data_IF_060073879160
#
_entry.id   IF_060073879160
#
_cell.length_a   1.000
_cell.length_b   1.000
_cell.length_c   1.000
_cell.angle_alpha   90.00
_cell.angle_beta   90.00
_cell.angle_gamma   90.00
#
_symmetry.space_group_name_H-M   'P 1'
#
loop_
_entity.id
_entity.type
_entity.pdbx_description
1 polymer ?
#
# COMPACT_ATOMS: atom_id res chain seq x y z
N UNK A 1 -8.39 19.74 -25.84
CA UNK A 1 -8.96 20.72 -24.74
C UNK A 1 -9.41 19.77 -23.72
N UNK A 2 -8.82 19.11 -23.13
CA UNK A 2 -8.92 17.73 -21.99
C UNK A 2 -8.35 18.65 -20.33
N UNK A 3 -9.29 18.33 -19.94
CA UNK A 3 -9.66 19.31 -18.36
C UNK A 3 -8.88 18.24 -17.89
N UNK A 4 -7.52 18.49 -16.96
CA UNK A 4 -6.60 17.65 -16.11
C UNK A 4 -7.80 17.93 -14.66
N UNK A 5 -8.22 16.64 -14.61
CA UNK A 5 -9.17 16.70 -13.13
C UNK A 5 -7.58 16.13 -11.92
N UNK A 6 -7.63 17.24 -11.14
CA UNK A 6 -6.70 17.06 -10.03
C UNK A 6 -7.62 15.79 -9.05
N UNK A 7 -6.68 14.60 -8.54
CA UNK A 7 -7.27 13.38 -8.11
C UNK A 7 -7.30 13.77 -6.71
N UNK A 8 -9.03 13.64 -6.71
CA UNK A 8 -8.99 14.14 -5.01
C UNK A 8 -9.12 13.08 -3.55
N UNK A 9 -7.63 12.54 -3.84
CA UNK A 9 -7.20 11.74 -2.52
C UNK A 9 -6.12 12.78 -1.78
N UNK A 10 -5.89 14.03 -1.97
CA UNK A 10 -5.76 14.97 -0.70
C UNK A 10 -6.34 14.91 0.19
N UNK A 11 -7.72 14.82 0.27
CA UNK A 11 -8.63 15.06 1.67
C UNK A 11 -8.83 13.57 1.96
N UNK A 12 -8.23 12.39 1.82
CA UNK A 12 -8.53 11.28 2.43
C UNK A 12 -7.40 10.57 3.24
N UNK A 13 -6.71 11.88 3.61
CA UNK A 13 -5.76 11.77 5.25
C UNK A 13 -6.54 12.67 5.78
N UNK A 14 -6.55 11.73 7.34
CA UNK A 14 -6.64 12.92 8.33
C UNK A 14 -5.71 14.15 8.31
N UNK A 15 -5.68 14.92 8.64
CA UNK A 15 -4.38 16.27 7.93
C UNK A 15 -3.27 15.89 9.53
N UNK A 16 -2.31 15.48 7.67
CA UNK A 16 -0.66 15.57 8.68
C UNK A 16 -0.01 16.20 9.60
N UNK A 17 -0.88 17.48 10.25
CA UNK A 17 -0.72 17.82 11.43
C UNK A 17 -1.08 16.76 12.74
N UNK A 18 -1.55 15.79 12.79
CA UNK A 18 -1.52 14.83 13.76
C UNK A 18 -0.47 13.67 13.78
N UNK A 19 0.38 13.40 12.55
CA UNK A 19 1.14 12.36 12.62
C UNK A 19 2.86 12.86 13.09
N UNK A 20 2.86 14.32 13.03
CA UNK A 20 3.90 15.56 13.67
C UNK A 20 4.02 14.78 14.77
N UNK A 21 3.03 14.83 15.52
CA UNK A 21 2.84 14.85 17.20
C UNK A 21 2.95 13.49 17.63
N UNK A 22 2.78 12.41 16.72
CA UNK A 22 3.36 11.10 17.34
C UNK A 22 4.60 10.50 17.40
N UNK A 23 5.47 11.40 16.30
CA UNK A 23 6.94 11.26 16.15
C UNK A 23 7.61 11.73 17.42
N UNK A 24 6.91 12.51 18.47
CA UNK A 24 7.66 13.59 19.45
C UNK A 24 7.11 12.54 20.55
N UNK A 25 5.89 11.79 20.60
CA UNK A 25 6.07 10.64 21.56
C UNK A 25 6.92 9.71 21.87
N UNK A 26 7.38 9.22 21.05
CA UNK A 26 8.90 8.06 21.05
C UNK A 26 10.03 8.75 21.31
N UNK A 27 10.39 9.82 21.09
CA UNK A 27 11.33 10.17 21.78
C UNK A 27 12.15 10.64 23.25
N UNK A 28 12.07 9.59 23.88
CA UNK A 28 12.08 9.88 25.37
C UNK A 28 14.06 9.91 25.52
N UNK A 29 14.65 10.91 24.84
CA UNK A 29 15.70 11.67 25.59
C UNK A 29 17.08 10.74 25.58
N UNK A 30 17.90 11.53 24.70
CA UNK A 30 19.33 11.92 25.53
C UNK A 30 19.77 13.18 24.88
N UNK A 31 19.75 13.98 25.29
CA UNK A 31 21.28 15.22 25.01
C UNK A 31 22.28 14.70 25.08
N UNK A 32 23.10 15.02 23.88
CA UNK A 32 24.41 16.04 23.88
C UNK A 32 24.63 16.32 22.87
N UNK A 33 25.35 17.30 22.75
CA UNK A 33 26.00 18.52 22.34
C UNK A 33 26.74 17.91 21.48
N UNK A 34 27.14 18.90 20.38
CA UNK A 34 28.54 19.40 19.49
C UNK A 34 29.17 18.13 18.92
N UNK A 35 29.15 18.41 17.08
CA UNK A 35 30.13 18.41 16.66
C UNK A 35 29.25 18.22 15.21
N UNK A 36 29.71 19.27 14.62
CA UNK A 36 29.82 19.30 12.72
C UNK A 36 29.19 20.87 12.59
N UNK A 37 30.23 21.68 12.65
CA UNK A 37 30.53 23.10 11.94
C UNK A 37 32.27 23.10 11.51
N UNK A 38 32.37 22.11 10.71
CA UNK A 38 33.68 22.60 10.20
C UNK A 38 33.72 21.61 8.99
N UNK A 39 33.35 21.89 8.06
CA UNK A 39 33.15 21.65 6.57
C UNK A 39 32.43 22.10 5.19
N UNK A 40 32.47 23.59 5.12
CA UNK A 40 31.82 24.43 4.20
C UNK A 40 32.64 25.44 4.47
N UNK A 41 34.06 25.66 4.66
CA UNK A 41 35.17 26.93 3.90
C UNK A 41 36.39 26.47 3.68
N UNK A 42 36.29 25.94 1.83
CA UNK A 42 36.98 25.65 1.08
C UNK A 42 37.19 25.28 -0.35
N UNK A 43 36.68 25.95 -0.72
CA UNK A 43 36.46 25.44 -1.97
C UNK A 43 35.94 26.52 -3.18
N UNK A 44 36.43 27.79 -3.47
CA UNK A 44 35.64 28.89 -4.56
C UNK A 44 37.02 29.52 -4.95
N UNK A 45 38.40 29.35 -4.98
CA UNK A 45 39.14 30.20 -5.59
C UNK A 45 40.31 28.95 -5.93
N UNK A 46 40.17 28.62 -7.21
CA UNK A 46 40.73 27.87 -8.03
C UNK A 46 40.72 26.92 -9.48
N UNK A 47 39.75 28.14 -9.93
CA UNK A 47 39.07 28.00 -11.64
C UNK A 47 39.16 29.43 -12.07
N UNK A 48 40.27 30.05 -12.18
CA UNK A 48 40.65 31.39 -13.33
C UNK A 48 41.98 31.26 -13.39
N UNK A 49 43.26 30.32 -14.33
CA UNK A 49 44.52 30.20 -14.26
C UNK A 49 45.25 29.46 -15.13
N UNK A 50 43.96 28.35 -16.03
CA UNK A 50 45.02 27.39 -16.82
C UNK A 50 43.90 27.55 -18.33
N UNK A 51 43.56 28.60 -18.79
CA UNK A 51 43.30 28.98 -20.16
C UNK A 51 44.64 29.87 -21.19
N UNK A 52 45.40 29.10 -21.63
CA UNK A 52 46.65 29.11 -22.71
C UNK A 52 47.35 28.35 -22.44
N UNK A 53 47.57 27.34 -23.45
CA UNK A 53 49.09 26.78 -24.27
C UNK A 53 48.46 25.61 -24.55
N UNK A 54 48.19 25.36 -26.05
CA UNK A 54 48.76 23.65 -26.63
C UNK A 54 47.64 23.25 -26.55
N UNK A 55 47.48 23.23 -28.12
CA UNK A 55 46.94 21.77 -28.77
C UNK A 55 46.11 21.99 -29.68
N UNK A 56 46.85 22.35 -31.13
CA UNK A 56 46.61 22.27 -32.01
C UNK A 56 46.72 21.14 -32.92
N UNK A 57 45.71 19.89 -33.15
CA UNK A 57 45.77 18.85 -33.73
C UNK A 57 45.85 17.35 -32.81
N UNK A 58 44.24 16.84 -33.00
CA UNK A 58 43.80 15.64 -32.83
C UNK A 58 41.82 16.08 -33.25
N UNK A 59 41.16 16.21 -34.35
CA UNK A 59 40.67 16.31 -34.51
C UNK A 59 40.12 15.32 -35.78
N UNK A 60 40.50 13.78 -35.78
CA UNK A 60 40.37 12.77 -36.91
C UNK A 60 40.19 11.69 -35.96
N UNK A 61 40.45 11.14 -34.92
CA UNK A 61 40.24 9.98 -34.15
C UNK A 61 39.02 9.47 -33.14
N UNK A 62 38.60 10.47 -32.61
CA UNK A 62 37.19 10.73 -32.00
C UNK A 62 35.99 10.66 -32.52
N UNK A 63 36.14 10.75 -33.73
CA UNK A 63 34.58 11.18 -34.51
C UNK A 63 34.44 9.69 -35.56
N UNK A 64 35.82 9.07 -35.20
CA UNK A 64 35.40 7.77 -36.60
C UNK A 64 35.23 6.40 -34.99
N UNK A 65 35.09 6.50 -33.82
CA UNK A 65 34.76 5.66 -32.57
C UNK A 65 33.10 6.27 -32.05
N UNK A 66 32.76 7.45 -32.16
CA UNK A 66 31.38 8.04 -32.26
C UNK A 66 30.45 7.73 -33.52
N UNK A 67 30.98 7.66 -34.83
CA UNK A 67 30.01 7.35 -35.61
C UNK A 67 30.60 4.99 -35.64
N UNK A 68 31.37 4.57 -35.15
CA UNK A 68 31.19 2.97 -35.57
C UNK A 68 29.39 2.52 -33.90
N UNK A 69 29.50 3.49 -33.04
CA UNK A 69 27.91 3.34 -32.67
C UNK A 69 27.08 2.93 -32.84
N UNK A 70 26.80 3.99 -33.95
CA UNK A 70 25.11 4.17 -34.68
C UNK A 70 24.81 3.10 -35.36
N UNK A 71 25.98 2.11 -35.82
CA UNK A 71 25.32 0.44 -36.17
C UNK A 71 24.92 -0.55 -35.68
N UNK A 72 25.21 -0.23 -34.00
CA UNK A 72 24.79 -1.75 -33.16
C UNK A 72 23.42 -1.36 -33.08
N UNK A 73 22.56 -0.24 -33.16
CA UNK A 73 21.18 -0.40 -32.28
C UNK A 73 20.01 -0.98 -32.86
N UNK A 74 20.36 -0.32 -34.69
CA UNK A 74 19.16 -1.08 -35.32
C UNK A 74 19.22 -2.19 -35.65
N UNK A 75 20.64 -2.92 -36.05
CA UNK A 75 21.21 -4.39 -36.27
C UNK A 75 20.52 -4.98 -34.88
N UNK A 76 20.70 -4.44 -33.73
CA UNK A 76 20.08 -5.31 -32.30
C UNK A 76 18.86 -5.71 -32.29
N UNK A 77 17.73 -4.18 -32.51
CA UNK A 77 16.72 -4.26 -32.95
C UNK A 77 16.14 -5.64 -33.87
N UNK A 78 16.64 -5.62 -35.12
CA UNK A 78 16.63 -6.63 -36.30
C UNK A 78 16.56 -7.87 -35.54
N UNK A 79 17.73 -8.23 -34.90
CA UNK A 79 18.40 -9.54 -34.76
C UNK A 79 17.44 -9.83 -33.47
N UNK A 80 16.71 -8.73 -32.74
CA UNK A 80 15.63 -9.32 -31.34
C UNK A 80 14.45 -9.58 -31.91
N UNK A 81 14.14 -8.81 -33.23
CA UNK A 81 13.11 -9.16 -34.20
C UNK A 81 12.67 -10.33 -34.96
N UNK A 82 13.84 -10.33 -35.15
CA UNK A 82 14.22 -11.87 -36.00
C UNK A 82 14.14 -12.86 -35.12
N UNK A 83 14.34 -12.88 -33.44
CA UNK A 83 14.42 -13.80 -32.32
C UNK A 83 12.85 -13.89 -31.76
N UNK A 84 12.13 -12.63 -31.88
CA UNK A 84 10.67 -12.95 -31.20
C UNK A 84 10.16 -13.31 -32.45
N UNK A 85 10.07 -13.12 -33.74
CA UNK A 85 9.02 -13.61 -34.41
C UNK A 85 9.05 -15.21 -34.49
N UNK A 86 7.46 -15.53 -34.03
CA UNK A 86 6.93 -16.78 -34.64
C UNK A 86 6.33 -16.94 -35.60
N UNK A 87 7.06 -18.32 -36.78
CA UNK A 87 6.32 -18.63 -37.60
C UNK A 87 4.69 -19.19 -37.80
N UNK A 88 3.74 -19.44 -38.73
CA UNK A 88 2.79 -19.71 -38.69
C UNK A 88 2.22 -21.67 -38.14
N UNK A 89 3.55 -21.67 -37.61
CA UNK A 89 4.02 -23.48 -37.17
C UNK A 89 4.66 -23.26 -35.97
N UNK A 90 4.29 -21.83 -35.11
CA UNK A 90 5.31 -21.60 -33.84
C UNK A 90 6.74 -21.84 -33.85
N UNK A 91 7.41 -21.85 -34.48
CA UNK A 91 8.25 -22.13 -34.55
C UNK A 91 9.35 -20.39 -34.52
N UNK A 92 10.27 -20.66 -33.31
CA UNK A 92 11.12 -19.51 -33.41
C UNK A 92 12.05 -19.12 -34.53
N UNK A 93 12.87 -17.85 -34.64
CA UNK A 93 13.88 -18.10 -35.75
C UNK A 93 15.15 -18.86 -34.96
N UNK A 94 14.80 -18.99 -33.98
CA UNK A 94 16.54 -20.14 -33.68
C UNK A 94 15.99 -21.72 -33.78
N UNK A 95 14.88 -21.76 -34.07
CA UNK A 95 14.89 -23.26 -34.86
C UNK A 95 15.52 -23.93 -35.89
N UNK A 96 15.91 -22.93 -37.05
CA UNK A 96 16.82 -23.33 -38.13
C UNK A 96 18.21 -23.17 -37.79
N UNK A 97 18.79 -22.51 -36.78
CA UNK A 97 20.43 -21.91 -36.98
C UNK A 97 20.86 -23.40 -36.02
N UNK A 98 22.44 -23.18 -36.80
CA UNK A 98 23.38 -24.05 -36.57
C UNK A 98 23.76 -23.95 -35.03
N UNK A 99 24.40 -24.96 -34.47
CA UNK A 99 25.14 -24.86 -33.12
C UNK A 99 26.48 -23.71 -33.07
N UNK A 100 26.96 -23.15 -34.68
CA UNK A 100 27.78 -22.62 -34.49
C UNK A 100 27.40 -21.00 -34.56
N UNK A 101 26.14 -20.93 -35.12
CA UNK A 101 25.51 -19.42 -35.21
C UNK A 101 25.15 -19.05 -34.27
N UNK A 102 24.56 -19.90 -33.12
CA UNK A 102 24.12 -19.54 -31.66
C UNK A 102 25.32 -19.12 -31.17
N UNK A 103 26.46 -19.62 -30.85
CA UNK A 103 27.76 -19.20 -30.56
C UNK A 103 28.10 -17.96 -30.84
N UNK A 104 28.35 -17.49 -32.27
CA UNK A 104 28.45 -16.71 -32.98
C UNK A 104 27.30 -15.41 -32.03
N UNK A 105 25.97 -15.88 -32.37
CA UNK A 105 25.38 -14.36 -31.77
C UNK A 105 24.96 -14.45 -30.40
N UNK A 106 25.48 -15.30 -29.30
CA UNK A 106 25.61 -15.27 -28.03
C UNK A 106 26.76 -14.33 -27.50
N UNK A 107 28.22 -14.77 -28.63
CA UNK A 107 29.23 -13.77 -28.16
C UNK A 107 29.19 -12.49 -28.72
N UNK A 108 28.28 -12.25 -29.82
CA UNK A 108 27.71 -10.86 -29.92
C UNK A 108 27.22 -9.57 -28.73
N UNK A 109 26.30 -10.82 -28.22
CA UNK A 109 25.61 -10.03 -27.19
C UNK A 109 26.30 -9.79 -25.90
N UNK A 110 27.32 -10.94 -25.74
CA UNK A 110 28.09 -11.01 -24.35
C UNK A 110 28.91 -9.51 -24.76
N UNK A 111 29.68 -9.75 -25.61
CA UNK A 111 31.03 -8.50 -26.65
C UNK A 111 29.74 -7.10 -26.33
N UNK A 112 29.11 -6.80 -26.54
CA UNK A 112 27.90 -5.85 -26.38
C UNK A 112 26.86 -5.37 -25.07
N UNK A 113 27.73 -6.21 -23.97
CA UNK A 113 26.56 -6.44 -22.74
C UNK A 113 26.00 -5.30 -22.26
N UNK A 114 27.79 -4.76 -22.03
CA UNK A 114 28.29 -3.23 -21.31
C UNK A 114 27.51 -2.22 -22.12
N UNK A 115 26.77 -1.54 -23.80
CA UNK A 115 26.34 -0.78 -24.51
C UNK A 115 24.88 -1.03 -24.14
N UNK A 116 24.50 -2.98 -24.49
CA UNK A 116 23.14 -3.09 -24.12
C UNK A 116 22.57 -2.91 -22.43
N UNK A 117 23.23 -3.02 -21.64
CA UNK A 117 23.26 -2.68 -20.14
C UNK A 117 22.59 -0.97 -20.02
N UNK A 118 23.82 -0.37 -20.73
CA UNK A 118 23.35 1.26 -20.84
C UNK A 118 22.51 2.02 -21.47
N UNK A 119 22.03 1.31 -22.70
CA UNK A 119 20.88 1.36 -23.06
C UNK A 119 19.77 0.60 -23.11
N UNK A 120 19.62 0.00 -22.57
CA UNK A 120 18.22 -0.78 -21.12
C UNK A 120 18.79 -0.63 -20.02
N UNK A 121 18.67 0.12 -19.53
CA UNK A 121 18.88 0.68 -17.57
C UNK A 121 17.68 -0.76 -17.40
N UNK A 122 19.30 -1.73 -16.13
CA UNK A 122 17.50 -2.76 -15.49
C UNK A 122 16.92 -2.02 -14.55
N UNK A 123 15.53 -1.96 -14.98
CA UNK A 123 14.12 -0.86 -13.80
C UNK A 123 14.06 -1.95 -12.85
N UNK A 124 14.61 -2.53 -12.60
CA UNK A 124 13.83 -4.04 -11.39
C UNK A 124 15.53 -4.17 -10.90
N UNK A 125 16.86 -3.60 -10.86
CA UNK A 125 17.40 -4.02 -10.33
C UNK A 125 17.47 -3.61 -8.50
N UNK A 126 17.26 -2.19 -8.89
CA UNK A 126 17.12 -2.00 -6.99
C UNK A 126 16.19 -2.87 -6.14
N UNK A 127 14.92 -3.05 -6.86
CA UNK A 127 13.89 -3.98 -6.39
C UNK A 127 14.50 -5.13 -5.83
N UNK A 128 15.33 -6.07 -7.05
CA UNK A 128 15.70 -7.31 -6.81
C UNK A 128 16.74 -7.15 -5.24
N UNK A 129 17.58 -5.78 -5.22
CA UNK A 129 18.95 -5.84 -4.23
C UNK A 129 17.70 -6.17 -2.83
N UNK A 130 16.75 -4.85 -3.34
CA UNK A 130 15.69 -4.69 -2.02
C UNK A 130 15.52 -5.59 -1.69
N UNK A 131 14.53 -6.61 -2.14
CA UNK A 131 14.08 -8.16 -2.14
C UNK A 131 15.23 -9.10 -1.45
N UNK A 132 16.28 -8.78 -2.07
CA UNK A 132 17.23 -9.97 -1.23
C UNK A 132 17.11 -9.53 -0.25
N UNK A 133 17.42 -8.27 0.49
CA UNK A 133 17.31 -7.52 1.52
C UNK A 133 16.38 -8.52 2.65
N UNK A 134 15.34 -8.52 1.89
CA UNK A 134 14.02 -9.44 3.02
C UNK A 134 14.80 -10.77 2.91
N UNK A 135 15.44 -11.64 1.83
CA UNK A 135 15.62 -13.09 2.10
C UNK A 135 16.66 -13.33 3.01
N UNK A 136 17.21 -12.18 3.29
CA UNK A 136 18.65 -12.69 4.37
C UNK A 136 18.04 -12.34 5.83
N UNK A 137 18.06 -13.35 6.13
CA UNK A 137 17.67 -13.82 7.63
C UNK A 137 18.92 -13.33 8.91
N UNK A 138 20.04 -13.06 8.02
CA UNK A 138 21.11 -13.04 9.31
C UNK A 138 21.26 -11.08 8.97
N UNK A 139 19.72 -10.74 8.34
CA UNK A 139 20.07 -8.85 8.26
C UNK A 139 19.57 -8.97 9.61
N UNK A 140 19.64 -7.12 10.45
CA UNK A 140 19.05 -6.85 11.00
C UNK A 140 17.52 -6.26 11.04
N UNK A 141 16.53 -6.28 11.72
CA UNK A 141 14.92 -5.95 11.50
C UNK A 141 14.98 -4.40 11.05
N UNK A 142 16.05 -3.69 11.25
CA UNK A 142 15.99 -2.39 10.87
C UNK A 142 16.70 -2.16 9.29
N UNK A 143 17.09 -3.26 8.87
CA UNK A 143 17.50 -3.18 7.31
C UNK A 143 16.21 -3.37 6.91
N UNK A 144 15.58 -4.87 7.30
CA UNK A 144 14.10 -5.05 6.75
C UNK A 144 13.05 -4.46 6.65
N UNK A 145 13.08 -3.42 7.46
CA UNK A 145 11.75 -2.44 7.58
C UNK A 145 12.62 -1.35 6.42
N UNK A 146 13.23 -0.94 6.44
CA UNK A 146 14.04 0.23 5.17
C UNK A 146 13.79 -0.57 4.28
N UNK A 147 14.36 -1.94 4.12
CA UNK A 147 14.04 -2.47 2.41
C UNK A 147 12.34 -2.46 2.21
N UNK A 148 11.62 -2.81 3.01
CA UNK A 148 9.72 -2.86 2.93
C UNK A 148 9.38 -1.54 2.48
N UNK A 149 10.12 -0.43 3.27
CA UNK A 149 9.31 1.12 3.35
C UNK A 149 10.05 1.39 1.72
N UNK A 150 11.12 1.34 1.55
CA UNK A 150 11.65 1.45 -0.20
C UNK A 150 10.54 0.47 -1.21
N UNK A 151 10.80 -0.29 -1.22
CA UNK A 151 9.70 -0.79 -1.88
C UNK A 151 8.33 -0.58 -1.72
N UNK A 152 7.40 -0.12 -0.59
CA UNK A 152 6.11 0.05 -0.68
C UNK A 152 5.95 1.86 -1.68
N UNK A 153 7.56 2.53 -1.54
CA UNK A 153 7.69 3.76 -2.36
C UNK A 153 7.41 3.14 -3.65
N UNK A 154 8.08 1.83 -4.57
CA UNK A 154 7.56 1.50 -5.80
C UNK A 154 6.39 0.77 -5.86
N UNK A 155 5.62 0.30 -5.04
CA UNK A 155 4.52 -0.70 -5.46
C UNK A 155 3.22 1.20 -5.23
N UNK A 156 3.62 2.03 -4.88
CA UNK A 156 2.60 3.26 -5.52
C UNK A 156 2.92 3.65 -6.94
N UNK A 157 3.95 3.34 -7.96
CA UNK A 157 3.81 3.29 -9.35
C UNK A 157 2.79 1.78 -9.81
N UNK A 158 1.89 1.94 -10.52
CA UNK A 158 1.12 0.57 -11.14
C UNK A 158 2.02 -0.20 -11.64
N UNK A 159 3.16 0.28 -12.19
CA UNK A 159 4.08 -0.59 -13.23
C UNK A 159 4.46 -1.88 -12.07
N UNK A 160 5.32 -1.00 -11.32
CA UNK A 160 5.77 -2.22 -10.16
C UNK A 160 4.80 -2.94 -9.36
N UNK A 161 3.94 -2.27 -8.67
CA UNK A 161 3.04 -3.14 -8.13
C UNK A 161 2.43 -4.62 -9.36
N UNK A 162 2.25 -4.23 -10.20
CA UNK A 162 1.61 -5.77 -11.19
C UNK A 162 2.71 -6.66 -11.33
N UNK A 163 4.10 -6.15 -11.25
CA UNK A 163 5.17 -7.11 -11.38
C UNK A 163 5.50 -8.06 -10.18
N UNK A 164 4.74 -7.28 -8.65
CA UNK A 164 5.13 -7.42 -7.62
C UNK A 164 5.71 -9.36 -7.27
N UNK A 165 4.37 -9.94 -8.28
CA UNK A 165 5.21 -11.27 -8.47
C UNK A 165 6.28 -12.13 -8.93
N UNK A 166 6.34 -11.25 -10.04
CA UNK A 166 7.69 -11.44 -11.26
C UNK A 166 8.87 -11.18 -10.26
N UNK A 167 9.18 -9.94 -9.98
CA UNK A 167 10.13 -9.77 -8.88
C UNK A 167 10.17 -10.37 -8.13
N UNK A 168 9.74 -11.65 -7.19
CA UNK A 168 9.58 -12.31 -5.59
C UNK A 168 9.25 -11.30 -4.84
N UNK A 169 8.89 -9.88 -4.79
CA UNK A 169 9.45 -9.22 -3.76
C UNK A 169 7.58 -9.67 -2.74
N UNK A 170 6.34 -10.26 -4.01
CA UNK A 170 5.63 -11.08 -2.96
C UNK A 170 5.30 -11.57 -1.80
N UNK A 171 5.96 -12.91 -1.98
CA UNK A 171 7.11 -14.19 -1.29
C UNK A 171 7.53 -13.24 -0.50
N UNK A 172 8.72 -12.60 -0.65
CA UNK A 172 9.26 -12.05 0.51
C UNK A 172 8.76 -11.14 1.48
N UNK A 173 7.66 -10.81 1.18
CA UNK A 173 6.39 -9.49 2.08
C UNK A 173 6.41 -10.59 2.85
N UNK A 174 5.26 -11.51 2.01
CA UNK A 174 4.31 -12.75 2.98
C UNK A 174 5.19 -13.07 3.46
N UNK A 175 6.74 -13.89 3.42
CA UNK A 175 7.47 -14.38 4.32
C UNK A 175 8.25 -13.27 5.71
N UNK A 176 8.15 -11.95 5.22
CA UNK A 176 8.43 -11.07 6.78
C UNK A 176 7.30 -10.50 7.58
N UNK A 177 5.81 -10.93 6.96
CA UNK A 177 4.26 -10.59 7.30
C UNK A 177 4.38 -12.27 8.40
N UNK A 178 4.66 -13.13 8.00
CA UNK A 178 4.62 -14.17 8.80
C UNK A 178 5.65 -14.66 9.86
N UNK A 179 6.93 -14.43 9.41
CA UNK A 179 7.91 -14.74 10.40
C UNK A 179 8.35 -13.51 11.23
N UNK A 180 8.19 -13.86 12.41
CA UNK A 180 8.45 -12.79 13.48
C UNK A 180 9.42 -13.32 13.69
N UNK A 181 10.76 -13.29 13.73
CA UNK A 181 12.09 -13.39 14.25
C UNK A 181 12.02 -12.56 15.48
N UNK A 182 11.46 -13.44 16.55
CA UNK A 182 11.83 -12.67 18.07
C UNK A 182 10.80 -11.93 18.44
N UNK A 183 10.61 -12.82 19.70
CA UNK A 183 9.73 -11.55 21.27
C UNK A 183 10.25 -10.63 21.04
N UNK A 184 10.33 -9.50 20.04
CA UNK A 184 10.64 -8.34 20.81
C UNK A 184 10.18 -6.72 19.86
N UNK A 185 9.73 -6.18 20.19
CA UNK A 185 9.15 -5.28 19.60
C UNK A 185 9.49 -4.59 17.88
N UNK A 186 10.87 -5.21 17.62
CA UNK A 186 11.13 -4.66 16.38
C UNK A 186 10.59 -6.05 15.09
N UNK A 187 9.64 -7.64 15.83
CA UNK A 187 9.07 -8.21 15.00
C UNK A 187 7.91 -7.84 14.44
N UNK A 188 7.46 -6.53 15.46
CA UNK A 188 6.14 -6.01 14.87
C UNK A 188 6.12 -5.00 13.73
N UNK A 189 7.29 -4.12 14.35
CA UNK A 189 7.70 -2.86 13.21
C UNK A 189 7.86 -4.13 11.91
N UNK A 190 8.53 -5.18 11.32
CA UNK A 190 8.82 -5.37 10.38
C UNK A 190 7.45 -6.21 9.73
N UNK A 191 6.34 -6.61 10.83
CA UNK A 191 4.79 -6.93 10.02
C UNK A 191 4.16 -6.00 9.93
N UNK A 192 3.99 -4.66 10.02
CA UNK A 192 3.74 -3.23 10.15
C UNK A 192 4.23 -2.77 8.67
N UNK A 193 5.19 -2.76 8.92
CA UNK A 193 6.17 -2.59 6.83
C UNK A 193 5.82 -3.74 6.18
N UNK A 194 5.83 -4.75 6.32
CA UNK A 194 5.53 -5.89 5.52
C UNK A 194 3.72 -5.87 4.87
N UNK A 195 3.13 -5.60 5.69
CA UNK A 195 1.51 -5.40 5.70
C UNK A 195 1.24 -4.34 4.82
N UNK A 196 1.66 -3.31 5.38
CA UNK A 196 2.15 -1.98 4.70
C UNK A 196 2.01 -2.02 3.33
N UNK A 197 2.77 -2.35 2.71
CA UNK A 197 3.61 -3.11 1.32
C UNK A 197 2.19 -3.89 0.65
N UNK A 198 2.00 -4.90 1.44
CA UNK A 198 1.08 -5.68 0.36
C UNK A 198 -0.13 -5.00 0.31
N UNK A 199 -0.89 -4.02 1.33
CA UNK A 199 -1.71 -3.02 1.27
C UNK A 199 -1.76 -1.70 -0.02
N UNK A 200 -0.20 -1.35 -0.15
CA UNK A 200 0.25 -0.90 -0.97
C UNK A 200 -0.06 -0.84 -2.48
N UNK A 201 0.51 -2.03 -2.62
CA UNK A 201 0.26 -2.54 -3.88
C UNK A 201 -1.43 -3.27 -4.48
N UNK A 202 -1.93 -3.48 -3.79
CA UNK A 202 -3.32 -3.91 -4.21
C UNK A 202 -4.12 -2.54 -4.74
N UNK A 203 -3.47 -1.37 -3.88
CA UNK A 203 -4.46 0.38 -4.20
C UNK A 203 -5.31 0.02 -5.12
N UNK A 204 -4.48 0.26 -6.28
CA UNK A 204 -5.42 0.89 -7.48
C UNK A 204 -5.40 -0.22 -8.23
N UNK A 205 -5.20 -1.61 -8.38
CA UNK A 205 -4.79 -2.77 -9.77
C UNK A 205 -5.51 -3.72 -9.34
N UNK A 206 -6.79 -4.45 -10.32
CA UNK A 206 -7.47 -5.96 -9.68
C UNK A 206 -6.60 -6.90 -10.02
N UNK A 207 -5.29 -6.82 -10.66
CA UNK A 207 -4.68 -8.17 -11.19
C UNK A 207 -3.92 -8.16 -10.28
N UNK A 208 -3.51 -7.23 -9.42
CA UNK A 208 -2.79 -7.13 -7.93
C UNK A 208 -3.43 -8.32 -6.65
N UNK A 209 -4.86 -7.41 -6.54
CA UNK A 209 -5.62 -7.82 -5.80
C UNK A 209 -5.65 -9.16 -5.91
N UNK A 210 -6.37 -10.07 -6.93
CA UNK A 210 -6.69 -10.96 -7.51
C UNK A 210 -5.55 -12.20 -7.40
N UNK A 211 -4.10 -11.63 -7.29
CA UNK A 211 -2.87 -12.28 -7.43
C UNK A 211 -2.46 -12.56 -5.74
N UNK A 212 -3.07 -11.22 -5.26
CA UNK A 212 -2.94 -11.50 -3.26
C UNK A 212 -4.26 -12.70 -3.06
N UNK A 213 -5.03 -12.51 -3.57
CA UNK A 213 -6.20 -13.04 -2.82
C UNK A 213 -6.11 -14.54 -3.38
N UNK A 214 -5.37 -14.78 -4.36
CA UNK A 214 -4.92 -16.49 -5.01
C UNK A 214 -3.61 -17.05 -4.60
N UNK A 215 -2.59 -16.14 -3.37
CA UNK A 215 -1.82 -15.93 -3.06
C UNK A 215 -1.78 -17.16 -1.80
N UNK A 216 -1.44 -18.16 -1.73
CA UNK A 216 -1.46 -19.57 -0.62
C UNK A 216 -1.50 -18.98 0.42
N UNK A 217 -0.35 -17.88 1.29
CA UNK A 217 -0.47 -17.31 1.84
C UNK A 217 -0.55 -16.06 2.34
N UNK A 218 -0.68 -15.35 1.45
CA UNK A 218 -0.62 -13.58 0.78
C UNK A 218 -2.08 -13.16 1.79
N UNK A 219 -3.28 -13.77 1.89
CA UNK A 219 -4.45 -13.81 2.38
C UNK A 219 -4.82 -13.67 3.59
N UNK A 220 -3.92 -15.31 4.04
CA UNK A 220 -4.13 -15.40 5.17
C UNK A 220 -2.98 -14.38 6.19
N UNK A 221 -2.05 -13.77 5.71
CA UNK A 221 -1.60 -12.90 6.44
C UNK A 221 -2.31 -11.79 6.35
N UNK A 222 -3.07 -10.85 5.56
CA UNK A 222 -3.52 -9.50 5.38
C UNK A 222 -5.24 -9.93 6.23
N UNK A 223 -5.55 -11.14 6.01
CA UNK A 223 -6.76 -11.53 7.26
C UNK A 223 -6.10 -11.60 8.71
N UNK A 224 -5.05 -12.18 8.91
CA UNK A 224 -4.62 -12.81 9.83
C UNK A 224 -3.70 -11.22 10.96
N UNK A 225 -3.78 -10.53 9.97
CA UNK A 225 -2.76 -8.98 10.79
C UNK A 225 -4.09 -8.47 11.26
N UNK A 226 -5.36 -8.77 11.03
CA UNK A 226 -6.52 -8.10 12.00
C UNK A 226 -6.56 -8.03 13.08
N UNK A 227 -5.94 -9.82 13.44
CA UNK A 227 -6.24 -10.20 14.74
C UNK A 227 -4.76 -10.05 15.63
N UNK A 228 -3.86 -9.15 14.92
CA UNK A 228 -2.50 -9.40 15.73
C UNK A 228 -2.49 -8.72 17.10
N UNK A 229 -1.63 -9.22 17.92
CA UNK A 229 -1.36 -8.21 18.98
C UNK A 229 -1.16 -6.68 19.30
N UNK A 230 -0.31 -6.81 18.05
CA UNK A 230 0.26 -5.14 17.78
C UNK A 230 -0.88 -4.27 17.07
N UNK A 231 -1.49 -3.23 17.73
CA UNK A 231 -2.69 -2.45 16.97
C UNK A 231 -2.35 -1.96 15.89
N UNK A 232 -1.33 -1.69 15.88
CA UNK A 232 -0.33 -1.17 14.18
C UNK A 232 0.19 -1.91 13.02
N UNK A 233 0.02 -3.29 13.64
CA UNK A 233 -0.17 -4.06 12.81
C UNK A 233 -1.65 -4.43 12.24
N UNK A 234 -2.50 -4.57 13.34
CA UNK A 234 -4.38 -4.62 12.91
C UNK A 234 -4.44 -3.41 12.18
N UNK A 235 -3.84 -2.39 12.50
CA UNK A 235 -4.39 -0.89 12.14
C UNK A 235 -3.91 -0.79 10.26
N UNK A 236 -2.59 -2.06 10.04
CA UNK A 236 -2.34 -1.93 8.33
C UNK A 236 -3.26 -3.24 8.40
N UNK A 237 -3.45 -3.91 8.57
CA UNK A 237 -4.60 -5.31 8.59
C UNK A 237 -5.95 -4.71 7.64
N UNK A 238 -6.61 -3.71 8.47
CA UNK A 238 -7.94 -3.00 7.99
C UNK A 238 -7.57 -2.05 6.57
N UNK A 239 -6.65 -1.23 6.91
CA UNK A 239 -6.20 -0.88 5.40
C UNK A 239 -6.20 -1.41 4.23
N UNK A 240 -5.31 -3.20 4.28
CA UNK A 240 -4.50 -3.87 3.04
C UNK A 240 -6.07 -4.74 2.95
N UNK A 241 -7.05 -5.00 3.82
CA UNK A 241 -8.37 -5.49 3.91
C UNK A 241 -9.38 -4.37 2.75
N UNK A 242 -9.16 -3.14 2.86
CA UNK A 242 -10.26 -1.76 2.38
C UNK A 242 -9.28 -1.72 1.02
N UNK A 243 -8.47 -1.86 1.02
CA UNK A 243 -7.64 -2.08 -0.65
C UNK A 243 -7.84 -3.06 -1.31
N UNK A 244 -8.11 -4.45 -1.17
CA UNK A 244 -8.67 -5.76 -1.56
C UNK A 244 -10.09 -5.86 -1.96
N UNK A 245 -10.98 -5.41 -1.04
CA UNK A 245 -12.36 -5.34 -1.40
C UNK A 245 -12.69 -4.22 -2.23
N UNK A 246 -12.21 -3.23 -1.93
CA UNK A 246 -12.28 -1.89 -2.93
C UNK A 246 -12.44 -2.14 -4.33
N UNK A 247 -13.99 -2.21 -4.60
CA UNK A 247 -14.29 -2.36 -5.98
C UNK A 247 -14.31 -3.75 -6.37
N UNK A 248 -14.00 -4.90 -5.36
CA UNK A 248 -13.65 -5.97 -5.83
C UNK A 248 -14.25 -7.09 -5.18
N UNK A 249 -15.53 -7.00 -5.20
CA UNK A 249 -16.12 -7.62 -4.33
C UNK A 249 -16.42 -9.74 -4.25
N UNK A 250 -15.18 -9.38 -5.63
CA UNK A 250 -15.38 -10.60 -5.69
C UNK A 250 -14.66 -11.97 -4.98
N UNK A 251 -13.35 -11.00 -4.18
CA UNK A 251 -12.57 -11.55 -3.27
C UNK A 251 -13.41 -11.47 -1.72
N UNK A 252 -14.62 -11.41 -1.10
CA UNK A 252 -15.40 -11.24 -0.35
C UNK A 252 -15.53 -12.56 0.06
N UNK A 253 -15.86 -14.12 -0.36
CA UNK A 253 -15.77 -15.12 0.02
C UNK A 253 -14.28 -15.46 0.44
N UNK A 254 -13.68 -15.61 -0.07
CA UNK A 254 -12.39 -15.97 0.19
C UNK A 254 -11.84 -14.91 1.58
N UNK A 255 -12.11 -13.82 1.65
CA UNK A 255 -11.78 -13.28 2.98
C UNK A 255 -12.98 -14.02 4.30
N UNK A 256 -13.96 -13.99 3.76
CA UNK A 256 -14.94 -14.91 4.78
C UNK A 256 -14.27 -16.42 5.40
N UNK A 257 -14.15 -17.13 4.00
CA UNK A 257 -13.80 -18.35 4.23
C UNK A 257 -12.33 -18.47 5.72
N UNK A 258 -11.23 -17.43 6.05
CA UNK A 258 -10.71 -17.19 7.04
C UNK A 258 -11.05 -16.51 8.42
N UNK A 259 -12.44 -16.41 8.42
CA UNK A 259 -12.66 -15.27 9.62
C UNK A 259 -12.65 -13.90 9.22
N UNK A 260 -12.74 -13.36 8.44
CA UNK A 260 -12.20 -12.07 8.45
C UNK A 260 -13.39 -11.01 8.85
N UNK A 261 -14.40 -11.71 8.93
CA UNK A 261 -15.92 -10.65 9.51
C UNK A 261 -15.64 -10.90 10.62
N UNK A 262 -15.62 -11.84 11.15
CA UNK A 262 -15.21 -11.59 12.83
C UNK A 262 -14.25 -10.68 13.04
N UNK A 263 -13.22 -10.86 12.58
CA UNK A 263 -11.77 -10.42 12.42
C UNK A 263 -12.24 -8.58 12.62
N UNK A 264 -12.59 -8.42 11.69
CA UNK A 264 -12.83 -7.33 10.79
C UNK A 264 -14.05 -6.55 11.93
N UNK A 265 -15.25 -7.10 12.24
CA UNK A 265 -16.16 -7.03 13.79
C UNK A 265 -15.33 -6.46 14.53
N UNK A 266 -14.55 -7.10 15.09
CA UNK A 266 -13.53 -7.02 16.28
C UNK A 266 -12.64 -5.69 16.55
N UNK A 267 -12.00 -5.22 15.55
CA UNK A 267 -11.83 -4.01 14.68
C UNK A 267 -12.51 -3.29 15.23
N UNK A 268 -13.84 -2.76 14.83
CA UNK A 268 -14.98 -1.56 14.70
C UNK A 268 -14.95 -1.25 15.97
N UNK A 269 -14.95 -2.26 17.06
CA UNK A 269 -14.92 -2.28 18.11
C UNK A 269 -13.37 -2.21 19.37
N UNK A 270 -12.64 -1.92 18.58
CA UNK A 270 -11.56 -2.12 19.51
C UNK A 270 -10.83 -1.35 20.36
N UNK A 271 -10.82 -1.77 21.82
CA UNK A 271 -10.35 -1.00 22.95
C UNK A 271 -9.11 -0.61 23.23
N UNK A 272 -8.17 -1.04 22.31
CA UNK A 272 -7.23 -0.50 22.96
C UNK A 272 -6.84 0.50 21.78
N UNK A 273 -6.80 0.30 20.64
CA UNK A 273 -6.56 1.47 19.44
C UNK A 273 -7.67 2.05 18.83
N UNK A 274 -7.80 3.28 19.04
CA UNK A 274 -8.49 4.16 18.39
C UNK A 274 -8.25 4.25 16.61
N UNK A 275 -6.91 4.16 16.20
CA UNK A 275 -6.53 4.02 14.64
C UNK A 275 -7.39 2.90 14.37
N UNK A 276 -7.20 2.06 14.86
CA UNK A 276 -7.88 0.60 14.50
C UNK A 276 -9.28 0.45 13.89
N UNK A 277 -9.72 1.28 15.42
CA UNK A 277 -11.66 1.00 15.42
C UNK A 277 -12.28 2.57 14.55
N UNK A 278 -11.10 3.44 14.38
CA UNK A 278 -11.48 4.69 13.26
C UNK A 278 -11.36 4.15 11.77
N UNK A 279 -10.61 3.20 11.25
CA UNK A 279 -10.14 2.66 10.26
C UNK A 279 -11.21 1.41 9.94
N UNK A 280 -11.50 1.09 10.72
CA UNK A 280 -12.63 -0.38 10.67
C UNK A 280 -14.40 0.42 10.35
N UNK A 281 -14.64 1.45 11.38
CA UNK A 281 -15.71 2.01 11.17
C UNK A 281 -15.32 2.81 9.88
N UNK A 282 -14.86 3.70 9.52
CA UNK A 282 -14.33 4.06 8.01
C UNK A 282 -14.77 3.46 7.08
N UNK A 283 -14.29 1.97 6.93
CA UNK A 283 -14.19 1.29 5.90
C UNK A 283 -15.59 0.74 5.72
N UNK A 284 -16.36 0.44 6.97
CA UNK A 284 -17.46 -0.04 6.73
C UNK A 284 -18.72 0.69 6.59
N UNK A 285 -18.37 2.67 7.23
CA UNK A 285 -19.13 3.83 6.80
C UNK A 285 -19.15 3.67 5.10
N UNK A 286 -17.86 3.27 4.23
CA UNK A 286 -17.93 3.67 3.24
C UNK A 286 -18.12 2.43 2.39
N UNK A 287 -18.62 1.03 3.19
CA UNK A 287 -18.93 0.03 2.65
C UNK A 287 -20.20 0.42 0.87
N UNK A 288 -21.48 1.08 1.21
CA UNK A 288 -21.95 1.30 -0.17
C UNK A 288 -21.06 1.74 -1.15
N UNK A 289 -20.19 2.25 -0.97
CA UNK A 289 -19.06 3.01 -2.29
C UNK A 289 -18.58 2.03 -2.94
N UNK A 290 -17.76 1.35 -1.55
CA UNK A 290 -17.25 0.14 -2.34
C UNK A 290 -17.84 -1.13 -2.61
N UNK A 291 -18.97 -1.49 -2.91
CA UNK A 291 -19.55 -2.49 -3.10
C UNK A 291 -19.17 -3.17 -2.68
N UNK A 292 -19.35 -3.27 -0.69
CA UNK A 292 -18.63 -3.68 0.03
C UNK A 292 -20.47 -4.53 1.11
N UNK A 293 -21.38 -3.71 0.76
CA UNK A 293 -22.85 -4.00 1.41
C UNK A 293 -22.79 -5.47 2.02
N UNK A 294 -22.34 -6.07 1.25
CA UNK A 294 -22.43 -7.98 2.08
C UNK A 294 -21.74 -7.71 3.64
N UNK A 295 -20.74 -7.20 3.65
CA UNK A 295 -20.25 -6.82 5.04
C UNK A 295 -20.93 -6.58 6.17
N UNK A 296 -21.55 -5.38 5.79
CA UNK A 296 -22.41 -4.65 6.57
C UNK A 296 -23.15 -5.68 6.97
N UNK A 297 -24.21 -6.47 6.10
CA UNK A 297 -25.21 -7.62 5.92
C UNK A 297 -24.83 -8.69 7.16
N UNK A 298 -23.97 -8.87 6.75
CA UNK A 298 -22.96 -10.59 8.22
C UNK A 298 -22.50 -9.57 9.22
N UNK A 299 -21.92 -8.36 9.25
CA UNK A 299 -21.80 -7.25 11.03
C UNK A 299 -22.98 -7.31 11.36
N UNK A 300 -23.87 -7.26 11.19
CA UNK A 300 -25.51 -7.01 11.75
C UNK A 300 -25.93 -8.48 11.80
N UNK A 301 -25.36 -9.32 11.02
CA UNK A 301 -26.33 -11.04 11.23
C UNK A 301 -24.77 -11.64 12.68
N UNK A 302 -23.72 -11.16 12.42
CA UNK A 302 -23.01 -11.71 13.21
C UNK A 302 -23.10 -11.82 15.13
N UNK A 303 -22.92 -12.99 15.46
CA UNK A 303 -22.93 -12.50 17.23
C UNK A 303 -24.76 -11.97 17.69
N UNK A 304 -25.92 -12.19 16.66
CA UNK A 304 -27.06 -11.11 16.78
C UNK A 304 -26.20 -9.26 16.58
N UNK A 305 -25.60 -8.72 16.14
CA UNK A 305 -25.70 -7.38 15.67
C UNK A 305 -24.83 -7.25 17.21
N UNK A 306 -23.60 -7.59 17.77
CA UNK A 306 -22.67 -7.38 18.80
C UNK A 306 -22.05 -6.44 18.43
N UNK A 307 -21.15 -6.20 17.49
CA UNK A 307 -20.57 -5.11 16.79
C UNK A 307 -21.37 -4.41 16.75
N UNK A 308 -22.59 -3.68 16.25
CA UNK A 308 -23.25 -2.90 15.73
C UNK A 308 -23.58 -2.21 16.95
N UNK A 309 -24.43 -2.88 18.13
CA UNK A 309 -24.90 -2.37 19.80
C UNK A 309 -23.68 -1.78 20.19
N UNK A 310 -22.67 -2.04 20.15
CA UNK A 310 -21.09 -1.72 20.68
C UNK A 310 -21.30 -0.29 19.99
N UNK A 311 -21.22 0.11 18.36
CA UNK A 311 -21.19 1.08 18.37
C UNK A 311 -22.39 2.02 18.76
N UNK A 312 -23.56 1.78 18.57
CA UNK A 312 -24.69 2.63 19.17
C UNK A 312 -24.34 3.51 20.60
N UNK A 313 -24.18 2.50 21.57
CA UNK A 313 -23.58 2.43 23.25
C UNK A 313 -22.10 3.44 23.07
N UNK A 314 -21.54 3.45 22.13
CA UNK A 314 -20.44 3.78 22.06
C UNK A 314 -20.44 5.30 21.40
N UNK A 315 -21.23 5.77 20.74
CA UNK A 315 -21.52 6.95 20.06
C UNK A 315 -22.64 8.02 21.09
N UNK A 316 -23.12 7.65 22.36
CA UNK A 316 -23.44 8.08 23.43
C UNK A 316 -22.54 7.89 24.53
N UNK A 317 -21.15 7.67 24.65
CA UNK A 317 -20.50 7.88 25.50
C UNK A 317 -18.74 8.23 25.18
N UNK A 318 -19.27 8.35 23.97
CA UNK A 318 -18.06 9.13 23.01
C UNK A 318 -17.88 10.68 23.61
N UNK A 319 -16.55 11.12 23.50
CA UNK A 319 -16.08 12.42 23.73
C UNK A 319 -16.75 13.42 22.38
N UNK A 320 -16.98 14.89 22.91
CA UNK A 320 -18.14 15.58 21.69
C UNK A 320 -16.87 16.01 21.04
N UNK A 321 -15.46 16.42 21.16
CA UNK A 321 -14.38 16.62 21.11
C UNK A 321 -13.87 15.44 19.81
N UNK A 322 -14.37 14.03 20.10
CA UNK A 322 -13.63 12.70 18.96
C UNK A 322 -14.30 12.97 17.74
N UNK A 323 -14.79 14.27 17.11
CA UNK A 323 -15.45 14.71 16.01
C UNK A 323 -15.51 13.57 15.48
N UNK A 324 -13.76 13.04 14.52
CA UNK A 324 -13.85 11.72 13.89
C UNK A 324 -14.20 10.57 13.86
N UNK A 325 -14.21 10.03 14.85
CA UNK A 325 -14.98 8.66 15.46
C UNK A 325 -16.59 8.75 15.70
N UNK A 326 -16.86 9.73 16.17
CA UNK A 326 -18.27 10.13 15.87
C UNK A 326 -18.91 10.52 14.79
N UNK A 327 -18.12 11.15 13.37
CA UNK A 327 -18.82 10.65 12.10
C UNK A 327 -18.79 9.50 11.15
N UNK A 328 -17.49 8.44 11.57
CA UNK A 328 -17.41 7.71 11.70
C UNK A 328 -18.33 6.35 12.17
N UNK A 329 -18.72 6.57 13.10
CA UNK A 329 -19.57 5.38 13.83
C UNK A 329 -20.91 6.05 13.72
N UNK A 330 -21.47 7.20 13.50
CA UNK A 330 -22.89 7.78 12.85
C UNK A 330 -22.87 7.73 11.32
N UNK A 331 -21.80 7.07 10.62
CA UNK A 331 -22.06 7.00 8.89
C UNK A 331 -21.82 5.33 8.66
N UNK A 332 -21.73 5.06 10.07
CA UNK A 332 -21.53 3.50 9.72
C UNK A 332 -22.83 2.56 10.54
N UNK A 333 -23.76 3.45 11.54
CA UNK A 333 -25.13 3.35 11.91
C UNK A 333 -26.20 3.56 10.85
N UNK A 334 -25.78 4.47 10.05
CA UNK A 334 -26.32 5.06 8.99
C UNK A 334 -26.70 4.09 7.62
N UNK A 335 -25.68 3.10 7.54
CA UNK A 335 -25.06 2.26 6.69
C UNK A 335 -26.13 0.83 7.07
N UNK A 336 -26.06 0.72 8.28
CA UNK A 336 -26.42 -0.47 9.09
C UNK A 336 -28.19 -0.38 9.26
N UNK A 337 -28.84 0.65 9.12
CA UNK A 337 -30.10 1.07 9.00
C UNK A 337 -30.40 0.60 7.39
N UNK A 338 -29.70 1.13 6.67
CA UNK A 338 -29.78 0.35 5.45
C UNK A 338 -30.44 -0.98 4.78
N UNK A 339 -30.20 -2.06 5.87
CA UNK A 339 -30.01 -3.42 5.94
C UNK A 339 -31.47 -3.64 6.72
N UNK A 340 -31.90 -4.87 6.25
CA UNK A 340 -33.43 -5.31 7.37
C UNK A 340 -32.76 -5.75 8.98
N UNK A 341 -32.25 -6.51 8.79
CA UNK A 341 -31.45 -6.86 10.42
C UNK A 341 -31.34 -5.80 11.09
N UNK A 342 -29.90 -4.81 10.26
CA UNK A 342 -29.71 -3.41 10.77
C UNK A 342 -30.51 -2.71 11.12
N UNK A 343 -31.85 -2.51 10.92
CA UNK A 343 -32.98 -1.74 11.45
C UNK A 343 -33.81 -2.25 12.71
N UNK A 344 -33.78 -4.03 12.48
CA UNK A 344 -34.33 -4.35 13.44
C UNK A 344 -33.43 -4.26 14.94
N UNK A 345 -32.08 -4.10 14.55
CA UNK A 345 -31.07 -3.77 15.85
C UNK A 345 -31.21 -2.52 15.88
N UNK A 346 -31.26 -1.57 15.47
CA UNK A 346 -31.05 -0.18 16.03
C UNK A 346 -32.46 -0.10 16.43
N UNK A 347 -33.74 -0.49 16.53
CA UNK A 347 -34.63 -0.85 17.12
C UNK A 347 -35.02 -1.23 18.04
N UNK A 348 -33.85 -2.49 18.52
CA UNK A 348 -33.64 -2.61 19.71
C UNK A 348 -33.15 -1.91 20.67
N UNK A 349 -32.19 -1.31 20.06
CA UNK A 349 -31.06 -0.69 20.86
C UNK A 349 -31.54 0.62 21.21
N UNK A 350 -32.70 1.33 21.29
CA UNK A 350 -33.69 2.80 21.30
C UNK A 350 -32.42 3.35 20.62
N UNK A 351 -31.81 3.16 19.48
CA UNK A 351 -30.39 4.11 18.81
C UNK A 351 -31.12 5.28 18.58
N UNK A 352 -33.00 5.93 18.58
CA UNK A 352 -32.79 7.62 17.71
C UNK A 352 -32.71 8.10 19.29
N UNK A 353 -32.90 7.71 20.60
CA UNK A 353 -32.74 8.25 21.64
C UNK A 353 -31.22 8.77 22.29
N UNK A 354 -30.54 7.48 21.74
CA UNK A 354 -28.73 7.75 21.93
C UNK A 354 -28.42 8.50 20.94
N UNK A 355 -29.24 8.92 19.30
CA UNK A 355 -28.92 9.83 18.31
C UNK A 355 -29.01 11.35 19.09
N UNK A 356 -30.46 11.85 19.72
CA UNK A 356 -31.34 12.78 19.71
C UNK A 356 -30.01 13.33 21.20
N UNK A 357 -29.65 12.54 22.00
CA UNK A 357 -28.70 13.10 23.43
C UNK A 357 -27.48 13.38 22.63
N UNK A 358 -26.98 12.60 21.66
CA UNK A 358 -25.77 13.09 20.78
C UNK A 358 -25.70 14.57 20.29
N UNK A 359 -26.76 14.80 19.56
CA UNK A 359 -27.36 16.10 18.88
C UNK A 359 -27.37 17.07 19.70
N UNK A 360 -27.65 16.84 21.01
CA UNK A 360 -27.57 17.90 22.01
C UNK A 360 -26.43 18.28 22.68
N UNK A 361 -25.28 17.42 22.62
CA UNK A 361 -24.46 17.41 22.93
C UNK A 361 -22.86 17.90 22.48
N UNK A 362 -22.96 17.77 20.60
CA UNK A 362 -22.21 18.19 19.38
C UNK A 362 -22.11 19.49 19.61
N UNK A 363 -21.40 20.20 19.35
CA UNK A 363 -20.99 21.43 19.52
C UNK A 363 -21.00 21.63 17.88
N UNK A 364 -19.99 21.16 17.29
CA UNK A 364 -19.39 20.83 15.98
C UNK A 364 -20.95 20.59 15.01
N UNK A 365 -21.11 22.10 13.92
CA UNK A 365 -21.47 22.19 13.15
C UNK A 365 -22.42 21.11 12.19
N UNK A 366 -21.10 20.62 11.24
CA UNK A 366 -21.12 19.41 10.16
C UNK A 366 -21.40 18.33 10.85
N UNK A 367 -20.98 17.85 11.89
CA UNK A 367 -21.40 16.34 12.82
C UNK A 367 -23.02 16.73 13.38
N UNK A 368 -22.85 17.98 13.93
CA UNK A 368 -24.73 18.03 14.02
C UNK A 368 -25.58 18.15 13.32
N UNK A 369 -25.51 18.33 11.69
CA UNK A 369 -25.84 18.32 10.99
C UNK A 369 -26.35 16.84 10.21
N UNK A 370 -25.38 15.91 10.44
CA UNK A 370 -24.77 14.87 9.66
C UNK A 370 -25.99 13.98 11.33
N UNK A 371 -25.74 14.48 12.33
CA UNK A 371 -26.52 13.20 13.59
C UNK A 371 -27.95 14.00 13.47
N UNK A 372 -28.55 15.26 13.34
CA UNK A 372 -29.98 15.09 12.95
C UNK A 372 -30.36 14.93 12.17
N UNK A 373 -29.51 14.94 10.60
CA UNK A 373 -29.90 13.87 9.30
C UNK A 373 -30.45 12.34 10.07
N UNK A 374 -29.56 11.73 10.53
CA UNK A 374 -29.55 10.65 10.71
C UNK A 374 -30.70 10.27 12.07
N UNK A 375 -31.00 11.32 12.72
CA UNK A 375 -31.96 10.70 13.71
C UNK A 375 -33.52 11.10 13.20
N UNK A 376 -33.34 12.19 11.92
CA UNK A 376 -34.74 12.64 11.08
C UNK A 376 -35.28 10.64 10.49
N UNK A 377 -33.99 10.49 9.68
CA UNK A 377 -33.82 9.00 9.03
C UNK A 377 -34.23 7.55 9.60
N UNK A 378 -33.72 7.48 11.12
CA UNK A 378 -34.06 6.58 11.96
C UNK A 378 -35.67 6.59 12.27
N UNK A 379 -36.12 8.15 12.48
CA UNK A 379 -37.70 8.21 12.74
C UNK A 379 -38.46 7.88 11.92
N UNK A 380 -37.77 8.20 10.70
CA UNK A 380 -38.88 7.83 9.16
C UNK A 380 -38.84 6.11 9.10
N UNK A 381 -37.68 5.74 9.55
CA UNK A 381 -37.35 3.87 8.86
C UNK A 381 -37.38 2.77 10.22
N UNK A 382 -37.88 3.47 11.28
CA UNK A 382 -37.65 2.77 12.82
C UNK A 382 -39.56 2.75 13.14
N UNK A 383 -40.51 3.85 12.57
CA UNK A 383 -41.61 4.15 12.81
C UNK A 383 -42.35 2.63 12.30
#
# INVERSE_FOLDING_TARGET
MYLCSVPLWRTLEPTRKHEDKERALTDGGRKSDKVTSALERGGKDREQGQRRRGAMGEHGQGQKEADMQIQSLNELLKVAVEHTAVDAQGHTALSGLTPEQIAEKRAFIEQNKGVLDALFPDVYAQIRELKDVLLDDARQAADHIGALLALEEYMEDRNYAINIQKTGVLDAAVRRAQNSLGSHADASTVRVAAVSLLGSAMQDDDEVKALVASHPDALQVVVGALSDADPSVRAKGVRAISALLRNSPEHSDAVKALGGVEALAACINDAQSEVVRRRARFFTAKAPRTQNLWFVRDICELDGGAAVRLVVRDVGNLPADQVGDLEDAVELIKVCASCEHGRALLKSENCVDVINRLEERVEDKELKGNVHQLAQTLCKILA
#
